data_IF_833716423388
#
_entry.id   IF_833716423388
#
_cell.length_a   1.000
_cell.length_b   1.000
_cell.length_c   1.000
_cell.angle_alpha   90.00
_cell.angle_beta   90.00
_cell.angle_gamma   90.00
#
_symmetry.space_group_name_H-M   'P 1'
#
loop_
_entity.id
_entity.type
_entity.pdbx_description
1 polymer ?
#
# COMPACT_ATOMS: atom_id res chain seq x y z
N UNK A 1 10.66 21.67 8.57
CA UNK A 1 10.54 20.73 6.98
C UNK A 1 10.22 19.50 7.98
N UNK A 2 8.84 18.68 7.19
CA UNK A 2 8.45 17.42 8.08
C UNK A 2 8.39 16.34 6.96
N UNK A 3 9.50 15.86 6.87
CA UNK A 3 9.55 14.62 6.08
C UNK A 3 9.46 13.86 6.75
N UNK A 4 8.12 12.80 5.53
CA UNK A 4 7.75 11.54 6.32
C UNK A 4 8.72 10.59 6.49
N UNK A 5 8.81 9.60 8.22
CA UNK A 5 9.70 8.96 8.67
C UNK A 5 9.08 7.54 7.78
N UNK A 6 8.00 6.95 7.41
CA UNK A 6 7.97 5.83 7.02
C UNK A 6 7.08 5.73 6.15
N UNK A 7 7.29 4.65 4.98
CA UNK A 7 6.16 4.14 3.89
C UNK A 7 5.89 2.45 4.43
N UNK A 8 4.91 2.12 4.12
CA UNK A 8 4.50 1.22 4.46
C UNK A 8 4.04 0.57 3.24
N UNK A 9 4.72 -0.54 3.11
CA UNK A 9 4.01 -1.37 1.44
C UNK A 9 3.37 -2.73 2.03
N UNK A 10 2.34 -2.80 1.62
CA UNK A 10 1.19 -3.95 1.68
C UNK A 10 0.77 -4.11 -0.02
N UNK A 11 0.89 -5.52 -0.26
CA UNK A 11 0.96 -6.17 -1.75
C UNK A 11 0.16 -7.49 -1.16
N UNK A 12 -1.40 -7.43 -1.93
CA UNK A 12 -2.50 -7.94 -1.68
C UNK A 12 -2.39 -9.12 -2.97
N UNK A 13 -2.07 -10.29 -2.50
CA UNK A 13 -2.08 -10.94 -3.67
C UNK A 13 -3.38 -12.20 -3.81
N UNK A 14 -4.25 -11.03 -4.99
CA UNK A 14 -5.68 -11.60 -5.23
C UNK A 14 -5.72 -12.69 -5.31
N UNK A 15 -4.66 -13.60 -6.41
CA UNK A 15 -4.62 -14.67 -6.58
C UNK A 15 -5.45 -15.75 -6.26
N UNK A 16 -5.22 -16.16 -4.70
CA UNK A 16 -5.89 -16.87 -3.85
C UNK A 16 -6.92 -16.66 -3.43
N UNK A 17 -7.60 -15.39 -3.94
CA UNK A 17 -9.39 -14.60 -3.04
C UNK A 17 -10.15 -15.34 -4.52
N UNK A 18 -10.42 -16.36 -4.18
CA UNK A 18 -12.01 -17.04 -4.84
C UNK A 18 -12.99 -16.06 -4.15
N UNK A 19 -13.40 -15.04 -5.29
CA UNK A 19 -14.72 -13.89 -5.10
C UNK A 19 -16.34 -14.83 -4.41
N UNK A 20 -16.03 -15.97 -4.10
CA UNK A 20 -17.31 -16.80 -3.60
C UNK A 20 -17.25 -16.33 -2.25
N UNK A 21 -16.17 -16.78 -1.24
CA UNK A 21 -16.57 -16.96 0.09
C UNK A 21 -15.31 -16.28 0.97
N UNK A 22 -15.19 -15.11 1.79
CA UNK A 22 -14.91 -14.44 2.70
C UNK A 22 -15.83 -13.33 3.64
N UNK A 23 -16.89 -13.36 3.91
CA UNK A 23 -17.55 -12.96 5.07
C UNK A 23 -16.77 -12.30 5.87
N UNK A 24 -16.17 -11.09 6.30
CA UNK A 24 -15.93 -10.47 6.96
C UNK A 24 -15.31 -11.21 8.28
N UNK A 25 -13.84 -11.94 7.77
CA UNK A 25 -13.05 -12.54 8.81
C UNK A 25 -11.39 -12.28 8.75
N UNK A 26 -11.64 -11.19 8.32
CA UNK A 26 -10.10 -10.73 8.20
C UNK A 26 -9.53 -9.27 9.11
N UNK A 27 -10.38 -9.36 10.60
CA UNK A 27 -10.19 -8.86 11.57
C UNK A 27 -8.81 -9.35 12.35
N UNK A 28 -8.29 -10.89 11.50
CA UNK A 28 -7.63 -11.83 12.49
C UNK A 28 -5.70 -11.48 12.12
N UNK A 29 -5.81 -11.36 10.99
CA UNK A 29 -4.96 -11.12 10.12
C UNK A 29 -4.09 -9.79 10.71
N UNK A 30 -4.87 -8.81 10.69
CA UNK A 30 -4.03 -7.16 11.45
C UNK A 30 -3.64 -7.74 12.77
N UNK A 31 -4.30 -8.84 13.88
CA UNK A 31 -3.72 -9.26 14.75
C UNK A 31 -2.82 -9.70 15.42
N UNK A 32 -1.74 -10.40 14.63
CA UNK A 32 -0.98 -11.46 14.22
C UNK A 32 0.49 -9.89 14.20
N UNK A 33 0.37 -8.85 13.56
CA UNK A 33 1.29 -7.99 13.79
C UNK A 33 1.92 -7.35 15.45
N UNK A 34 2.50 -8.48 15.92
CA UNK A 34 2.94 -8.32 17.18
C UNK A 34 4.93 -8.22 16.74
N UNK A 35 4.84 -6.85 16.74
CA UNK A 35 6.71 -6.71 16.54
C UNK A 35 7.03 -7.51 17.57
N UNK A 36 7.47 -8.81 17.02
CA UNK A 36 8.67 -9.17 17.89
C UNK A 36 9.80 -9.55 16.59
N UNK A 37 11.09 -8.63 17.07
CA UNK A 37 12.07 -8.90 16.40
C UNK A 37 12.40 -10.30 16.24
N UNK A 38 13.16 -10.68 15.03
CA UNK A 38 13.72 -11.90 14.85
C UNK A 38 13.06 -12.67 13.99
N UNK A 39 13.61 -12.91 12.72
CA UNK A 39 13.22 -14.31 12.05
C UNK A 39 12.09 -14.36 11.36
N UNK A 40 11.76 -14.90 10.37
CA UNK A 40 11.03 -16.34 9.38
C UNK A 40 9.88 -15.99 8.52
N UNK A 41 9.89 -16.37 7.56
CA UNK A 41 9.03 -16.67 6.63
C UNK A 41 8.38 -16.10 6.13
N UNK A 42 8.66 -16.06 4.56
CA UNK A 42 7.77 -16.17 3.33
C UNK A 42 6.04 -16.63 3.60
N UNK A 43 4.73 -15.65 4.21
CA UNK A 43 3.46 -15.89 3.48
C UNK A 43 3.06 -14.96 3.69
N UNK A 44 2.62 -14.27 2.35
CA UNK A 44 1.81 -12.85 2.32
C UNK A 44 3.05 -11.78 2.93
N UNK A 45 3.84 -11.40 2.10
CA UNK A 45 4.70 -9.97 2.16
C UNK A 45 4.14 -8.84 2.29
N UNK A 46 3.79 -8.43 3.33
CA UNK A 46 3.68 -7.28 3.95
C UNK A 46 5.42 -6.60 4.23
N UNK A 47 6.04 -5.78 3.68
CA UNK A 47 7.10 -5.55 3.72
C UNK A 47 7.76 -4.21 4.32
N UNK A 48 7.43 -4.51 5.63
CA UNK A 48 7.84 -2.89 6.43
C UNK A 48 9.00 -2.23 5.93
N UNK A 49 9.23 -1.29 5.29
CA UNK A 49 10.69 -0.43 5.56
C UNK A 49 10.76 0.85 6.94
N UNK A 50 10.28 0.29 7.91
CA UNK A 50 10.54 1.32 8.97
C UNK A 50 12.06 1.98 8.85
N UNK A 51 12.59 3.07 8.87
CA UNK A 51 13.74 3.22 8.63
C UNK A 51 14.65 3.19 10.12
N UNK A 52 14.10 2.79 11.08
CA UNK A 52 14.88 2.32 12.00
C UNK A 52 14.05 1.35 13.36
N UNK A 53 14.70 0.58 13.24
CA UNK A 53 14.03 -0.63 14.21
C UNK A 53 13.80 -0.15 15.84
N UNK A 54 13.88 1.00 16.26
CA UNK A 54 14.18 1.00 17.76
C UNK A 54 13.72 2.28 18.10
N UNK A 55 12.43 3.03 17.16
CA UNK A 55 12.51 4.19 17.34
C UNK A 55 10.51 3.85 17.98
N UNK A 56 10.37 4.70 18.80
CA UNK A 56 8.65 4.74 19.05
C UNK A 56 7.92 5.39 18.27
N UNK A 57 7.01 4.65 16.93
CA UNK A 57 6.42 5.30 16.05
C UNK A 57 5.07 6.11 16.62
N UNK A 58 4.89 6.78 17.54
CA UNK A 58 4.23 7.25 17.99
C UNK A 58 4.21 8.82 17.63
N UNK A 59 3.54 9.88 17.36
CA UNK A 59 4.24 11.18 16.53
C UNK A 59 4.40 10.97 15.43
N UNK A 60 4.89 9.78 14.29
CA UNK A 60 5.80 9.97 13.28
C UNK A 60 4.96 9.83 11.96
N UNK A 61 5.25 10.84 10.94
CA UNK A 61 4.34 10.65 9.77
C UNK A 61 4.53 9.76 8.98
N UNK A 62 3.24 8.90 8.19
CA UNK A 62 3.54 7.87 7.83
C UNK A 62 2.82 8.23 6.66
N UNK A 63 3.49 7.24 5.37
CA UNK A 63 2.46 7.15 4.16
C UNK A 63 2.02 5.99 3.58
N UNK A 64 1.25 4.84 3.48
CA UNK A 64 0.49 3.99 2.87
C UNK A 64 0.98 3.92 1.47
N UNK A 65 1.44 2.94 1.27
CA UNK A 65 1.24 2.79 -0.93
C UNK A 65 1.06 0.97 -0.69
N UNK A 66 -0.18 0.75 -1.81
CA UNK A 66 -0.82 -0.31 -2.24
C UNK A 66 0.05 -0.47 -3.39
N UNK A 67 0.74 -1.59 -4.08
CA UNK A 67 1.25 -1.96 -5.65
C UNK A 67 0.62 -3.27 -5.97
N UNK A 68 -0.31 -2.82 -7.32
CA UNK A 68 -1.03 -3.78 -7.49
C UNK A 68 -1.51 -3.62 -9.21
N UNK A 69 -1.93 -4.58 -9.73
CA UNK A 69 -2.59 -4.91 -10.52
C UNK A 69 -3.94 -4.23 -10.98
N UNK A 70 -4.73 -4.06 -9.93
CA UNK A 70 -5.86 -3.24 -10.11
C UNK A 70 -7.01 -3.49 -11.44
N UNK A 71 -7.27 -4.82 -11.47
CA UNK A 71 -7.60 -5.41 -12.74
C UNK A 71 -9.10 -5.78 -12.38
N UNK A 72 -10.51 -5.34 -12.18
CA UNK A 72 -10.29 -3.35 -12.02
C UNK A 72 -10.15 -3.34 -10.81
N UNK A 73 -10.06 -2.13 -10.14
CA UNK A 73 -10.02 -1.24 -8.81
C UNK A 73 -11.64 -1.93 -8.04
N UNK A 74 -11.12 -2.29 -6.87
CA UNK A 74 -12.29 -2.39 -6.14
C UNK A 74 -12.84 -2.19 -4.95
N UNK A 75 -13.90 -1.98 -3.60
CA UNK A 75 -14.01 -1.16 -2.09
C UNK A 75 -13.34 -1.40 -1.68
N UNK A 76 -12.85 -3.09 -1.82
CA UNK A 76 -11.97 -3.69 -0.48
C UNK A 76 -10.89 -3.15 -1.21
N UNK A 77 -10.15 -2.70 -1.95
CA UNK A 77 -8.89 -2.01 -1.78
C UNK A 77 -8.91 -0.37 -0.93
N UNK A 78 -9.95 0.25 -1.08
CA UNK A 78 -10.15 1.51 -0.06
C UNK A 78 -10.19 0.87 1.09
N UNK A 79 -11.09 -0.08 1.27
CA UNK A 79 -11.43 -0.41 3.00
C UNK A 79 -9.93 -1.27 3.29
N UNK A 80 -9.53 -1.74 2.88
CA UNK A 80 -7.72 -2.13 3.24
C UNK A 80 -7.26 -0.82 3.68
N UNK A 81 -6.77 0.28 2.94
CA UNK A 81 -6.61 1.51 3.40
C UNK A 81 -6.74 2.00 4.25
N UNK A 82 -8.40 2.35 4.82
CA UNK A 82 -8.88 2.56 5.97
C UNK A 82 -8.29 1.73 6.76
N UNK A 83 -8.29 0.45 6.77
CA UNK A 83 -8.23 -0.33 7.88
C UNK A 83 -6.93 -0.03 8.49
N UNK A 84 -5.92 -0.03 7.60
CA UNK A 84 -4.08 -0.03 7.65
C UNK A 84 -3.93 1.64 8.49
N UNK A 85 -4.95 2.57 8.07
CA UNK A 85 -4.78 4.21 8.84
C UNK A 85 -5.59 3.65 10.06
N UNK A 86 -6.31 3.25 10.37
CA UNK A 86 -7.27 2.98 11.83
C UNK A 86 -6.09 2.39 12.76
N UNK A 87 -5.71 1.15 12.51
CA UNK A 87 -4.50 0.33 13.04
C UNK A 87 -3.74 1.49 13.29
N UNK A 88 -2.36 2.34 12.62
CA UNK A 88 -1.80 3.33 12.21
C UNK A 88 -1.78 4.41 13.91
N UNK A 89 -2.43 4.92 13.45
CA UNK A 89 -3.44 6.19 14.49
C UNK A 89 -3.78 5.37 15.95
N UNK A 90 -4.74 4.29 15.88
CA UNK A 90 -5.15 3.64 17.17
C UNK A 90 -3.43 2.77 17.73
N UNK A 91 -3.32 2.14 17.43
CA UNK A 91 -2.49 1.11 17.86
C UNK A 91 -1.12 1.37 18.25
N UNK A 92 -0.30 2.64 17.38
CA UNK A 92 0.77 2.84 16.74
C UNK A 92 1.03 4.23 17.15
N UNK A 93 -0.39 4.93 17.01
CA UNK A 93 0.05 6.72 17.68
C UNK A 93 0.67 7.55 16.44
N UNK A 94 0.72 6.85 15.23
CA UNK A 94 1.16 7.19 14.13
C UNK A 94 -0.01 8.82 13.28
N UNK A 95 1.23 9.42 12.40
CA UNK A 95 0.10 10.16 12.06
C UNK A 95 0.38 9.81 10.25
N UNK A 96 -1.16 9.14 9.79
CA UNK A 96 -0.70 8.53 8.23
C UNK A 96 -1.61 9.94 7.54
N UNK A 97 -0.30 10.28 6.54
CA UNK A 97 -0.44 11.34 5.71
C UNK A 97 -1.12 11.40 4.63
N UNK A 98 -0.93 10.36 4.02
CA UNK A 98 -1.34 9.76 2.63
C UNK A 98 -1.36 8.66 2.45
N UNK A 99 -2.06 8.00 1.40
CA UNK A 99 -2.44 6.76 0.77
C UNK A 99 -1.81 6.89 -1.07
N UNK A 100 -1.49 5.76 -1.02
CA UNK A 100 -1.21 5.51 -3.00
C UNK A 100 -1.51 4.32 -3.13
N UNK A 101 -2.04 4.16 -4.22
CA UNK A 101 -2.41 3.27 -5.04
C UNK A 101 -1.90 3.37 -6.22
N UNK A 102 -0.62 2.35 -6.16
CA UNK A 102 0.36 2.18 -7.26
C UNK A 102 0.18 1.29 -8.17
N UNK A 103 -0.43 1.50 -9.53
CA UNK A 103 -0.85 1.00 -10.50
C UNK A 103 0.25 0.41 -11.43
N UNK A 104 0.24 -1.03 -11.41
CA UNK A 104 1.48 -1.63 -11.83
C UNK A 104 1.40 -2.25 -13.65
N UNK A 105 2.13 -1.91 -13.85
CA UNK A 105 2.42 -2.12 -15.68
C UNK A 105 1.46 -3.43 -15.99
N UNK A 106 1.42 -3.33 -17.52
CA UNK A 106 1.09 -4.12 -17.73
C UNK A 106 2.00 -6.01 -18.23
N UNK A 107 0.76 -6.97 -17.17
CA UNK A 107 1.39 -8.64 -17.83
C UNK A 107 0.59 -8.72 -18.31
N UNK A 108 1.36 -9.96 -19.07
CA UNK A 108 0.31 -11.29 -19.56
C UNK A 108 -0.94 -11.58 -19.23
N UNK A 109 -1.17 -11.67 -17.97
CA UNK A 109 -2.23 -11.90 -16.66
C UNK A 109 -3.40 -10.51 -16.87
N UNK A 110 -2.84 -9.33 -17.11
CA UNK A 110 -3.63 -8.34 -17.56
C UNK A 110 -4.64 -8.60 -18.37
N UNK A 111 -5.84 -8.69 -17.90
CA UNK A 111 -6.59 -8.10 -18.83
C UNK A 111 -7.08 -6.72 -19.83
N UNK A 112 -7.06 -5.75 -18.62
CA UNK A 112 -7.13 -4.43 -18.60
C UNK A 112 -5.65 -3.58 -19.14
N UNK A 113 -5.98 -2.44 -20.31
CA UNK A 113 -4.34 -1.81 -20.54
C UNK A 113 -4.23 -1.13 -19.04
N UNK A 114 -2.95 -0.51 -18.72
CA UNK A 114 -2.46 -0.08 -17.35
C UNK A 114 -3.07 1.43 -17.73
N UNK A 115 -2.80 1.80 -18.75
CA UNK A 115 -3.96 2.96 -18.97
C UNK A 115 -4.95 3.09 -18.61
N UNK A 116 -6.18 2.22 -18.81
CA UNK A 116 -7.26 2.25 -18.59
C UNK A 116 -7.46 1.96 -16.82
N UNK A 117 -6.67 0.72 -16.21
CA UNK A 117 -6.31 0.79 -14.83
C UNK A 117 -6.24 1.77 -13.88
N UNK A 118 -5.14 2.56 -14.62
CA UNK A 118 -5.07 3.86 -13.66
C UNK A 118 -5.78 4.87 -13.98
N UNK A 119 -7.03 5.25 -15.02
CA UNK A 119 -7.84 6.18 -15.55
C UNK A 119 -9.23 5.56 -14.16
N UNK A 120 -9.24 3.87 -14.28
CA UNK A 120 -10.22 3.36 -13.45
C UNK A 120 -9.91 3.85 -11.65
N UNK A 121 -8.27 3.57 -11.28
CA UNK A 121 -7.92 3.74 -9.85
C UNK A 121 -7.99 5.21 -9.99
N UNK A 122 -7.94 6.39 -10.12
CA UNK A 122 -8.08 7.73 -10.33
C UNK A 122 -9.37 8.05 -10.23
N UNK A 123 -10.56 7.03 -11.05
CA UNK A 123 -11.95 7.54 -10.98
C UNK A 123 -12.32 6.71 -9.16
N UNK A 124 -12.31 5.37 -8.76
CA UNK A 124 -12.65 5.51 -7.38
C UNK A 124 -12.08 6.24 -6.35
N UNK A 125 -10.33 6.86 -6.34
CA UNK A 125 -10.09 7.52 -5.54
C UNK A 125 -10.77 8.96 -5.69
N UNK A 126 -11.38 9.52 -6.49
CA UNK A 126 -11.42 10.82 -6.75
C UNK A 126 -12.64 11.36 -5.83
N UNK A 127 -13.16 10.89 -5.11
CA UNK A 127 -13.77 11.16 -3.79
C UNK A 127 -12.90 10.96 -2.57
N UNK A 128 -12.00 10.23 -2.57
CA UNK A 128 -11.13 10.47 -0.99
C UNK A 128 -10.31 11.85 -1.29
N UNK A 129 -10.23 12.06 0.19
CA UNK A 129 -9.59 13.07 0.49
C UNK A 129 -7.69 12.89 0.80
N UNK A 130 -7.54 11.68 0.97
CA UNK A 130 -6.19 11.30 1.72
C UNK A 130 -4.98 9.82 0.83
N UNK A 131 -6.18 9.62 -0.28
CA UNK A 131 -5.85 8.38 -1.09
C UNK A 131 -5.90 9.11 -2.47
N UNK A 132 -4.56 8.84 -3.19
CA UNK A 132 -4.32 9.27 -4.58
C UNK A 132 -3.67 7.85 -5.11
N UNK A 133 -3.98 7.74 -6.54
CA UNK A 133 -3.37 7.20 -7.80
C UNK A 133 -2.11 7.10 -8.55
N UNK A 134 -1.70 6.55 -8.39
CA UNK A 134 -0.04 6.35 -8.19
C UNK A 134 0.57 5.54 -10.03
N UNK A 135 1.33 6.50 -10.64
CA UNK A 135 1.48 6.18 -12.22
C UNK A 135 2.47 5.77 -12.05
N UNK A 136 3.89 5.97 -11.55
CA UNK A 136 4.90 5.39 -11.58
C UNK A 136 5.28 3.91 -12.11
N UNK A 137 4.38 2.80 -12.19
CA UNK A 137 4.83 2.02 -11.90
C UNK A 137 4.47 1.31 -13.59
N UNK A 138 3.48 1.80 -13.77
CA UNK A 138 2.61 1.59 -14.93
C UNK A 138 3.55 2.46 -16.27
N UNK A 139 4.03 3.48 -16.21
CA UNK A 139 4.69 4.49 -16.71
C UNK A 139 6.19 4.07 -17.03
N UNK A 140 6.76 3.20 -16.16
CA UNK A 140 7.96 2.50 -16.43
C UNK A 140 7.99 1.58 -17.50
N UNK A 141 8.91 1.14 -18.51
CA UNK A 141 8.62 0.30 -19.80
C UNK A 141 8.77 -1.05 -19.67
N UNK A 142 9.45 -1.65 -18.55
CA UNK A 142 9.70 -2.48 -17.82
C UNK A 142 9.14 -2.54 -16.47
N UNK A 143 8.70 -3.98 -16.18
CA UNK A 143 8.42 -4.49 -14.67
C UNK A 143 9.26 -4.36 -13.64
N UNK A 144 9.08 -3.19 -12.69
CA UNK A 144 9.68 -2.67 -11.72
C UNK A 144 9.72 -3.48 -10.40
N UNK A 145 11.07 -4.07 -9.71
CA UNK A 145 11.42 -4.48 -8.55
C UNK A 145 10.62 -3.34 -7.67
N UNK A 146 9.72 -4.26 -6.33
CA UNK A 146 9.34 -3.45 -5.57
C UNK A 146 10.44 -2.61 -4.42
N UNK A 147 11.45 -2.53 -4.64
CA UNK A 147 12.16 -1.97 -3.65
C UNK A 147 12.47 -0.46 -4.59
N UNK A 148 12.53 -0.29 -5.74
CA UNK A 148 12.27 0.68 -6.92
C UNK A 148 10.69 1.53 -6.32
N UNK A 149 9.96 1.34 -6.58
CA UNK A 149 9.05 1.68 -6.35
C UNK A 149 9.05 2.26 -5.41
N UNK A 150 9.06 1.56 -4.06
CA UNK A 150 9.41 2.29 -2.33
C UNK A 150 10.21 3.21 -1.92
N UNK A 151 11.70 3.35 -3.01
CA UNK A 151 12.12 4.16 -3.07
C UNK A 151 11.68 5.67 -3.65
N UNK A 152 11.32 5.50 -4.90
CA UNK A 152 10.79 6.23 -5.70
C UNK A 152 9.82 7.04 -4.38
N UNK A 153 8.50 6.38 -4.18
CA UNK A 153 7.38 7.15 -3.26
C UNK A 153 8.39 7.65 -1.69
N UNK A 154 8.82 6.71 -0.96
CA UNK A 154 9.90 7.64 -0.35
C UNK A 154 10.83 9.34 -0.38
N UNK A 155 11.09 9.38 -1.79
CA UNK A 155 11.90 10.18 -2.45
C UNK A 155 10.70 11.47 -2.78
N UNK A 156 9.33 11.10 -2.92
CA UNK A 156 8.52 11.70 -3.56
C UNK A 156 7.79 12.45 -2.41
N UNK A 157 7.68 11.58 -1.57
CA UNK A 157 7.20 12.34 -0.18
C UNK A 157 8.32 13.34 0.82
N UNK A 158 9.52 12.74 1.24
CA UNK A 158 10.37 13.55 1.34
C UNK A 158 10.74 15.37 0.66
N UNK A 159 10.59 14.73 -0.36
CA UNK A 159 10.41 16.21 -1.57
C UNK A 159 8.74 17.03 -1.11
N UNK A 160 8.04 16.66 -1.01
CA UNK A 160 6.45 17.28 -1.43
C UNK A 160 6.07 17.64 -0.28
N UNK A 161 6.45 17.13 0.92
CA UNK A 161 5.62 17.34 2.21
C UNK A 161 6.84 18.27 3.01
#
# INVERSE_FOLDING_TARGET
>A
MCSVSAVFLFRIDWSHVGIAACGFQECSFFQRLRLHGSRLNTLAGFQVMVSDPGTSLSGCRVALLSCGQFDPPSYAHLRMFERARDFLVRTMGCKVVEGVMSVAGDSPSTRTAAKHRLRMVETAVRKNFWIRAGDYECTQPTPVRQIAVLKHYQKYFDVCL
#
